data_IF_499632840615
#
_entry.id   IF_499632840615
#
_cell.length_a   1.000
_cell.length_b   1.000
_cell.length_c   1.000
_cell.angle_alpha   90.00
_cell.angle_beta   90.00
_cell.angle_gamma   90.00
#
_symmetry.space_group_name_H-M   'P 1'
#
loop_
_entity.id
_entity.type
_entity.pdbx_description
1 polymer ?
#
# COMPACT_ATOMS: atom_id res chain seq x y z
N UNK A 1 30.00 -22.01 18.73
CA UNK A 1 28.49 -22.57 17.91
C UNK A 1 27.80 -21.74 17.74
N UNK A 2 28.02 -20.85 16.77
CA UNK A 2 27.17 -19.37 16.20
C UNK A 2 26.33 -20.20 15.44
N UNK A 3 25.24 -19.23 15.83
CA UNK A 3 23.37 -19.55 15.21
C UNK A 3 23.31 -18.46 14.19
N UNK A 4 23.52 -19.02 13.10
CA UNK A 4 23.61 -18.61 11.49
C UNK A 4 21.80 -18.24 11.41
N UNK A 5 21.52 -17.26 11.87
CA UNK A 5 19.78 -16.69 11.24
C UNK A 5 19.83 -16.61 9.92
N UNK A 6 19.10 -17.36 9.05
CA UNK A 6 18.46 -17.57 8.03
C UNK A 6 18.52 -16.72 7.47
N UNK A 7 18.46 -16.28 6.38
CA UNK A 7 19.08 -14.57 5.05
C UNK A 7 17.78 -13.49 5.34
N UNK A 8 17.91 -12.59 6.07
CA UNK A 8 16.84 -11.20 5.14
C UNK A 8 17.15 -11.47 4.04
N UNK A 9 16.01 -11.78 3.06
CA UNK A 9 16.81 -11.46 1.53
C UNK A 9 16.66 -9.64 1.15
N UNK A 10 17.47 -9.65 1.30
CA UNK A 10 18.10 -8.21 1.04
C UNK A 10 16.98 -7.40 0.17
N UNK A 11 15.24 -6.88 0.33
CA UNK A 11 14.73 -5.93 0.02
C UNK A 11 15.38 -4.46 0.20
N UNK A 12 15.75 -4.09 -0.50
CA UNK A 12 16.97 -2.67 -0.51
C UNK A 12 15.43 -1.91 0.30
N UNK A 13 16.44 -0.50 0.57
CA UNK A 13 15.63 0.47 1.43
C UNK A 13 14.64 1.08 0.21
N UNK A 14 13.48 1.04 0.64
CA UNK A 14 12.18 1.78 -0.06
C UNK A 14 11.82 3.09 0.08
N UNK A 15 11.25 4.04 -0.16
CA UNK A 15 10.41 5.21 -0.43
C UNK A 15 8.63 4.49 -0.01
N UNK A 16 8.24 4.14 1.50
CA UNK A 16 6.43 4.24 1.45
C UNK A 16 5.75 5.23 1.83
N UNK A 17 5.15 5.74 0.99
CA UNK A 17 3.92 6.58 0.99
C UNK A 17 3.16 6.43 2.14
N UNK A 18 3.08 7.07 3.14
CA UNK A 18 1.51 6.38 4.13
C UNK A 18 0.62 7.62 3.85
N UNK A 19 -0.65 7.14 4.02
CA UNK A 19 -1.62 8.59 4.33
C UNK A 19 -2.55 7.88 5.26
N UNK A 20 -3.32 8.42 6.22
CA UNK A 20 -4.00 8.02 6.99
C UNK A 20 -5.44 9.32 6.74
N UNK A 21 -6.67 9.00 7.02
CA UNK A 21 -7.83 9.96 7.09
C UNK A 21 -7.84 10.16 8.55
N UNK A 22 -9.24 10.50 8.67
CA UNK A 22 -9.05 10.98 10.33
C UNK A 22 -9.64 9.56 11.03
N UNK A 23 -10.50 8.69 10.25
CA UNK A 23 -10.81 7.15 10.87
C UNK A 23 -9.69 6.62 10.60
N UNK A 24 -8.82 6.48 9.75
CA UNK A 24 -6.87 5.87 9.75
C UNK A 24 -6.40 5.71 10.89
N UNK A 25 -6.16 7.22 11.74
CA UNK A 25 -5.26 7.64 12.92
C UNK A 25 -5.05 6.54 13.44
N UNK A 26 -6.52 5.50 14.22
CA UNK A 26 -6.23 4.74 15.26
C UNK A 26 -4.92 3.62 14.51
N UNK A 27 -4.50 3.31 13.35
CA UNK A 27 -3.70 2.44 13.13
C UNK A 27 -2.55 3.27 12.81
N UNK A 28 -2.35 4.67 12.75
CA UNK A 28 -1.24 5.29 12.36
C UNK A 28 0.18 5.48 13.25
N UNK A 29 0.17 4.91 14.65
CA UNK A 29 1.60 4.45 14.99
C UNK A 29 2.05 3.55 15.29
N UNK A 30 0.84 2.56 14.54
CA UNK A 30 1.67 1.12 14.68
C UNK A 30 1.96 1.06 13.04
N UNK A 31 1.50 1.11 12.15
CA UNK A 31 1.96 1.53 11.05
C UNK A 31 2.98 1.87 10.50
N UNK A 32 3.65 3.07 10.62
CA UNK A 32 4.42 4.07 10.74
C UNK A 32 5.86 3.45 11.65
N UNK A 33 5.72 2.81 12.57
CA UNK A 33 6.44 1.93 13.59
C UNK A 33 7.13 0.67 12.86
N UNK A 34 5.60 -0.42 11.96
CA UNK A 34 6.59 -1.04 11.47
C UNK A 34 7.02 -0.82 10.20
N UNK A 35 7.21 -0.03 9.46
CA UNK A 35 8.06 0.36 8.28
C UNK A 35 8.92 1.13 8.57
N UNK A 36 9.07 1.75 9.91
CA UNK A 36 10.76 2.00 10.33
C UNK A 36 11.47 0.98 10.83
N UNK A 37 10.56 -0.22 11.25
CA UNK A 37 11.71 -1.44 11.59
C UNK A 37 11.90 -1.81 10.76
N UNK A 38 11.36 -2.28 9.37
CA UNK A 38 11.35 -3.09 8.32
C UNK A 38 12.99 -2.13 7.49
N UNK A 39 13.40 -0.89 8.05
CA UNK A 39 14.13 0.23 7.71
C UNK A 39 14.54 0.44 6.71
N UNK A 40 12.58 0.61 5.96
CA UNK A 40 12.31 1.79 5.30
C UNK A 40 12.12 3.56 5.47
N UNK A 41 12.41 4.40 4.68
CA UNK A 41 12.10 5.12 4.37
C UNK A 41 10.58 5.91 4.16
N UNK A 42 9.72 6.79 5.15
CA UNK A 42 8.32 6.93 5.27
C UNK A 42 8.03 8.39 4.72
N UNK A 43 7.46 8.84 3.05
CA UNK A 43 6.58 9.82 3.36
C UNK A 43 5.05 10.12 3.14
N UNK A 44 5.50 10.81 5.09
CA UNK A 44 3.99 10.70 5.26
C UNK A 44 2.94 12.09 5.47
N UNK A 45 1.81 11.56 4.56
CA UNK A 45 0.90 12.14 4.13
C UNK A 45 -0.42 11.78 4.77
N UNK A 46 -0.42 11.34 5.79
CA UNK A 46 -1.67 11.41 6.60
C UNK A 46 -1.70 12.54 7.81
N UNK A 47 -3.41 12.38 8.18
CA UNK A 47 -3.53 13.55 9.12
C UNK A 47 -3.06 12.31 10.64
N UNK A 48 -2.72 13.34 11.55
CA UNK A 48 -1.99 13.40 12.67
C UNK A 48 -3.54 12.47 13.91
N UNK A 49 -4.40 13.54 13.49
CA UNK A 49 -5.61 13.73 14.99
C UNK A 49 -7.12 13.42 14.20
N UNK A 50 -7.57 13.31 14.89
CA UNK A 50 -9.55 12.32 14.61
C UNK A 50 -10.08 14.05 13.93
N UNK A 51 -9.75 14.94 14.23
CA UNK A 51 -10.47 16.07 13.95
C UNK A 51 -9.57 17.26 13.45
N UNK A 52 -9.85 17.66 12.12
CA UNK A 52 -10.52 18.45 11.55
C UNK A 52 -10.83 17.14 10.65
N UNK A 53 -12.62 16.42 10.57
CA UNK A 53 -12.34 15.50 9.43
C UNK A 53 -11.93 16.18 8.30
N UNK A 54 -11.68 14.53 7.28
CA UNK A 54 -11.13 14.71 6.09
C UNK A 54 -10.97 13.71 5.22
N UNK A 55 -11.45 14.14 3.95
CA UNK A 55 -12.23 13.27 2.77
C UNK A 55 -10.92 12.24 2.43
N UNK A 56 -11.50 11.18 2.42
CA UNK A 56 -10.61 9.86 1.52
C UNK A 56 -10.12 9.93 0.51
N UNK A 57 -10.89 10.32 -0.63
CA UNK A 57 -10.11 10.72 -1.75
C UNK A 57 -9.29 11.61 -1.73
N UNK A 58 -9.13 12.44 -1.40
CA UNK A 58 -7.87 13.86 -0.93
C UNK A 58 -6.89 12.67 -0.87
N UNK A 59 -6.92 11.80 0.41
CA UNK A 59 -5.87 10.94 1.25
C UNK A 59 -5.71 9.65 -0.14
N UNK A 60 -6.47 9.83 -1.13
CA UNK A 60 -5.85 8.27 -1.90
C UNK A 60 -5.23 9.66 -3.16
N UNK A 61 -5.69 10.78 -3.51
CA UNK A 61 -5.03 11.72 -4.28
C UNK A 61 -3.71 11.70 -3.92
N UNK A 62 -3.29 11.92 -2.37
CA UNK A 62 -2.22 12.47 -2.28
C UNK A 62 -1.28 11.51 -1.83
N UNK A 63 -1.59 9.40 -2.04
CA UNK A 63 -0.59 8.85 -2.00
C UNK A 63 -0.16 8.63 -3.64
N UNK A 64 -1.33 8.78 -4.51
CA UNK A 64 -0.85 8.31 -6.06
C UNK A 64 0.05 8.97 -6.96
N UNK A 65 -0.16 10.54 -6.14
CA UNK A 65 0.68 11.61 -6.74
C UNK A 65 2.04 11.10 -5.97
N UNK A 66 2.26 10.65 -4.82
CA UNK A 66 3.46 10.89 -4.45
C UNK A 66 4.28 9.29 -5.28
N UNK A 67 3.44 8.59 -5.33
CA UNK A 67 3.64 6.99 -6.37
C UNK A 67 4.01 7.06 -7.76
N UNK A 68 3.33 8.30 -8.27
CA UNK A 68 3.61 8.49 -10.21
C UNK A 68 4.57 9.50 -10.17
N UNK A 69 5.00 10.20 -9.09
CA UNK A 69 5.94 11.37 -9.15
C UNK A 69 7.33 10.77 -9.03
N UNK A 70 7.24 9.47 -8.70
CA UNK A 70 8.27 9.02 -7.62
C UNK A 70 9.10 8.81 -6.72
N UNK A 71 8.10 9.73 -6.00
CA UNK A 71 8.90 9.85 -4.93
C UNK A 71 8.14 8.92 -3.54
N UNK A 72 7.39 7.89 -3.74
CA UNK A 72 7.72 6.82 -3.35
C UNK A 72 7.53 5.27 -3.99
N UNK A 73 8.06 4.45 -3.72
CA UNK A 73 7.58 3.31 -4.82
C UNK A 73 6.74 2.06 -4.49
N UNK A 74 6.43 2.45 -3.07
CA UNK A 74 5.00 1.69 -2.38
C UNK A 74 3.87 2.54 -1.51
N UNK A 75 2.91 2.70 -1.69
CA UNK A 75 1.72 3.09 -0.85
C UNK A 75 1.30 2.10 0.46
N UNK A 76 0.81 2.68 1.74
CA UNK A 76 -0.25 2.06 2.99
C UNK A 76 -1.53 3.46 2.89
N UNK A 77 -2.57 3.14 2.54
CA UNK A 77 -3.28 4.11 2.80
C UNK A 77 -4.32 3.55 3.86
N UNK A 78 -4.94 4.17 4.62
CA UNK A 78 -5.74 3.64 5.87
C UNK A 78 -6.92 4.46 5.68
N UNK A 79 -7.98 4.11 5.93
CA UNK A 79 -9.57 4.97 6.29
C UNK A 79 -10.12 4.04 7.31
N UNK A 80 -11.51 4.06 7.35
CA UNK A 80 -12.19 3.27 8.30
C UNK A 80 -12.74 1.93 7.83
N UNK A 81 -12.96 2.07 6.67
CA UNK A 81 -13.16 0.11 5.77
C UNK A 81 -11.97 0.03 4.77
N UNK A 82 -11.52 0.62 4.34
CA UNK A 82 -10.41 0.67 3.13
C UNK A 82 -10.99 0.50 2.02
N UNK A 83 -12.69 0.14 2.14
CA UNK A 83 -13.31 0.73 0.75
C UNK A 83 -13.11 1.75 0.08
N UNK A 84 -13.92 2.91 0.63
CA UNK A 84 -13.25 4.61 -0.16
C UNK A 84 -12.45 4.24 -0.18
N UNK A 85 -11.27 4.72 0.18
CA UNK A 85 -9.86 4.82 -0.20
C UNK A 85 -9.15 4.12 -1.56
N UNK A 86 -9.19 2.38 -1.55
CA UNK A 86 -9.58 1.64 -2.46
C UNK A 86 -10.32 1.89 -3.42
N UNK A 87 -11.64 2.40 -3.54
CA UNK A 87 -11.87 2.74 -5.03
C UNK A 87 -11.39 4.13 -5.37
N UNK A 88 -11.36 5.44 -4.55
CA UNK A 88 -10.64 5.93 -5.04
C UNK A 88 -9.08 6.16 -5.54
N UNK A 89 -8.44 5.57 -5.00
CA UNK A 89 -6.80 5.26 -5.80
C UNK A 89 -6.80 4.24 -6.55
N UNK A 90 -7.54 3.35 -7.01
CA UNK A 90 -7.87 2.77 -8.47
C UNK A 90 -8.30 3.88 -9.40
N UNK A 91 -8.69 5.36 -9.20
CA UNK A 91 -9.38 6.19 -10.56
C UNK A 91 -7.85 7.02 -11.37
N UNK A 92 -7.06 6.88 -10.79
CA UNK A 92 -5.59 7.05 -11.24
C UNK A 92 -4.79 6.20 -11.91
N UNK A 93 -4.60 6.38 -13.60
CA UNK A 93 -3.54 5.19 -14.16
C UNK A 93 -2.68 4.82 -13.49
N UNK A 94 -1.90 3.85 -13.26
CA UNK A 94 -0.60 3.49 -12.97
C UNK A 94 -0.95 2.96 -11.84
N UNK A 95 -1.91 3.13 -11.09
CA UNK A 95 -2.47 2.66 -9.19
C UNK A 95 -2.58 1.12 -9.16
N UNK A 96 -2.53 0.34 -8.49
CA UNK A 96 -3.14 -0.83 -8.34
C UNK A 96 -3.37 -0.85 -6.93
N UNK A 97 -4.22 -0.76 -6.75
CA UNK A 97 -4.76 0.00 -5.07
C UNK A 97 -5.33 -1.83 -5.00
N UNK A 98 -5.32 -2.34 -3.36
CA UNK A 98 -6.34 -3.59 -3.12
C UNK A 98 -6.18 -3.23 -1.68
N UNK A 99 -7.59 -3.93 -0.98
CA UNK A 99 -7.89 -3.96 0.23
C UNK A 99 -7.21 -5.57 0.91
N UNK A 100 -6.90 -5.45 1.64
CA UNK A 100 -5.88 -6.55 1.92
C UNK A 100 -6.37 -7.23 3.45
N UNK A 101 -6.89 -8.33 4.09
CA UNK A 101 -7.38 -8.35 5.71
C UNK A 101 -6.53 -9.76 5.54
N UNK A 102 -5.63 -9.99 4.97
CA UNK A 102 -5.25 -11.50 5.21
C UNK A 102 -3.85 -11.11 4.40
N UNK A 103 -3.19 -12.22 5.17
CA UNK A 103 -1.48 -12.01 4.56
C UNK A 103 -1.34 -12.76 3.21
N UNK A 104 -2.07 -13.44 2.76
CA UNK A 104 -1.73 -14.31 1.61
C UNK A 104 -2.32 -13.48 0.45
N UNK A 105 -3.51 -12.29 0.34
CA UNK A 105 -4.02 -11.11 -0.23
C UNK A 105 -2.98 -10.56 -0.84
N UNK A 106 -1.70 -10.05 0.69
CA UNK A 106 -1.23 -9.05 1.21
C UNK A 106 0.11 -9.30 0.18
N UNK A 107 0.60 -10.12 0.13
CA UNK A 107 1.47 -11.19 -0.45
C UNK A 107 1.31 -10.92 -1.96
N UNK A 108 0.22 -11.82 -2.47
CA UNK A 108 -0.25 -12.44 -4.11
C UNK A 108 -0.11 -11.16 -4.72
N UNK A 109 -0.87 -9.93 -4.14
CA UNK A 109 -1.44 -9.42 -4.84
C UNK A 109 -0.38 -8.13 -5.44
N UNK A 110 1.22 -7.89 -4.43
CA UNK A 110 2.05 -7.58 -5.12
C UNK A 110 3.09 -8.41 -5.99
N UNK A 111 3.16 -10.08 -6.08
CA UNK A 111 3.69 -11.28 -6.64
C UNK A 111 3.34 -11.33 -7.70
N UNK A 112 1.88 -11.32 -8.34
CA UNK A 112 0.88 -11.44 -9.04
C UNK A 112 0.40 -10.26 -10.26
N UNK A 113 0.40 -8.75 -9.51
CA UNK A 113 -0.55 -8.02 -9.92
C UNK A 113 0.02 -6.60 -9.86
N UNK A 114 1.35 -6.41 -9.46
CA UNK A 114 2.16 -5.94 -8.78
C UNK A 114 1.27 -4.88 -8.11
N UNK A 115 0.99 -5.09 -7.43
CA UNK A 115 0.00 -4.44 -6.21
C UNK A 115 1.13 -2.85 -5.52
N UNK A 116 0.86 -1.44 -6.08
CA UNK A 116 1.40 -0.86 -5.18
C UNK A 116 0.86 0.42 -3.97
N UNK A 117 -0.27 -0.21 -3.58
CA UNK A 117 -1.00 0.49 -2.87
C UNK A 117 -2.23 -0.31 -1.97
N UNK A 118 -1.45 -0.58 -0.22
CA UNK A 118 -2.28 -1.24 0.76
C UNK A 118 -3.30 -0.48 1.67
N UNK A 119 -4.43 -1.34 1.11
CA UNK A 119 -5.24 -0.37 1.66
C UNK A 119 -5.86 -1.11 2.85
N UNK A 120 -5.90 -0.30 3.67
CA UNK A 120 -6.52 -1.39 5.45
C UNK A 120 -7.73 -0.27 5.58
N UNK A 121 -8.25 -0.80 6.24
CA UNK A 121 -10.09 -0.80 7.41
C UNK A 121 -9.57 -0.16 8.96
N UNK A 122 -8.98 0.63 9.20
CA UNK A 122 -9.03 0.45 10.71
C UNK A 122 -10.41 0.17 11.69
N UNK A 123 -11.52 0.43 11.25
CA UNK A 123 -12.44 -0.69 11.90
C UNK A 123 -12.78 -2.22 11.60
N UNK A 124 -11.79 -2.45 10.21
CA UNK A 124 -12.37 -3.96 10.46
C UNK A 124 -10.71 -5.04 10.96
N UNK A 125 -9.30 -4.04 10.76
CA UNK A 125 -8.20 -4.81 11.14
C UNK A 125 -7.83 -4.20 12.96
N UNK A 126 -7.19 -5.01 13.41
CA UNK A 126 -6.51 -4.55 14.87
C UNK A 126 -5.08 -3.98 14.16
N UNK A 127 -4.32 -3.72 15.35
CA UNK A 127 -3.25 -3.63 14.62
C UNK A 127 -2.01 -4.56 14.97
N UNK A 128 -2.16 -5.95 15.34
CA UNK A 128 -1.37 -6.91 14.86
C UNK A 128 -1.50 -7.43 13.89
N UNK A 129 -2.77 -7.86 12.70
CA UNK A 129 -3.19 -8.18 11.51
C UNK A 129 -2.51 -6.86 10.53
N UNK A 130 -2.88 -5.69 11.25
CA UNK A 130 -1.91 -4.72 10.48
C UNK A 130 -0.48 -4.41 10.04
N UNK A 131 0.31 -4.63 11.28
CA UNK A 131 1.62 -4.91 11.28
C UNK A 131 1.70 -5.90 10.33
N UNK A 132 0.77 -7.73 10.67
CA UNK A 132 1.40 -8.46 9.53
C UNK A 132 1.62 -8.13 8.19
N UNK A 133 -0.13 -7.42 7.82
CA UNK A 133 0.09 -7.22 6.10
C UNK A 133 0.76 -6.20 5.55
N UNK A 134 1.03 -5.19 6.22
CA UNK A 134 1.90 -3.89 6.20
C UNK A 134 3.24 -4.70 5.69
N UNK A 135 4.18 -5.86 6.79
CA UNK A 135 5.09 -6.55 6.69
C UNK A 135 5.26 -7.75 5.42
N UNK A 136 3.98 -8.09 5.11
CA UNK A 136 4.10 -8.53 4.12
C UNK A 136 3.99 -8.51 2.71
N UNK A 137 3.22 -7.03 2.60
CA UNK A 137 2.98 -6.32 1.72
C UNK A 137 4.16 -5.64 0.83
N UNK A 138 5.27 -5.18 2.37
CA UNK A 138 6.36 -4.72 1.42
C UNK A 138 7.50 -5.41 1.46
N UNK A 139 7.46 -6.65 1.96
CA UNK A 139 8.48 -8.08 1.42
C UNK A 139 8.23 -8.49 0.60
N UNK A 140 6.95 -8.64 -0.06
CA UNK A 140 6.53 -9.34 -1.39
C UNK A 140 7.12 -8.55 -2.77
N UNK A 141 7.65 -9.44 -3.72
CA UNK A 141 7.92 -8.35 -4.91
C UNK A 141 7.05 -9.37 -6.30
N UNK A 142 7.07 -8.20 -6.67
CA UNK A 142 6.61 -9.22 -8.69
C UNK A 142 6.97 -9.98 -9.05
N UNK A 143 6.46 -10.70 -9.08
CA UNK A 143 7.35 -12.21 -10.05
C UNK A 143 8.05 -12.18 -11.24
N UNK A 144 6.77 -11.24 -12.20
CA UNK A 144 7.39 -10.70 -13.39
C UNK A 144 7.57 -11.87 -14.94
N UNK A 145 7.29 -13.08 -14.16
CA UNK A 145 6.80 -13.89 -14.99
C UNK A 145 5.62 -13.13 -16.44
N UNK A 146 6.01 -14.52 -17.79
CA UNK A 146 5.65 -14.09 -18.34
C UNK A 146 3.66 -13.57 -18.62
N UNK A 147 3.44 -14.56 -18.13
CA UNK A 147 1.44 -14.41 -17.59
C UNK A 147 1.22 -13.05 -16.69
N UNK A 148 2.34 -12.91 -15.98
CA UNK A 148 2.12 -11.92 -15.07
C UNK A 148 1.82 -10.45 -15.36
N UNK A 149 3.08 -10.23 -16.34
CA UNK A 149 3.39 -9.03 -17.28
C UNK A 149 2.45 -8.87 -18.35
N UNK A 150 1.96 -10.20 -18.85
CA UNK A 150 0.64 -9.58 -19.76
C UNK A 150 -0.83 -9.09 -19.22
N UNK A 151 -0.88 -9.88 -17.98
CA UNK A 151 -2.39 -9.37 -17.59
C UNK A 151 -2.39 -8.04 -16.58
N UNK A 152 -0.90 -7.58 -16.81
CA UNK A 152 -0.20 -6.14 -15.80
C UNK A 152 -0.70 -5.08 -17.27
N UNK A 153 -0.30 -5.45 -18.32
CA UNK A 153 -0.46 -5.64 -19.45
C UNK A 153 -1.76 -5.08 -20.12
N UNK A 154 -2.58 -6.00 -19.88
CA UNK A 154 -4.19 -5.69 -20.10
C UNK A 154 -4.46 -4.91 -18.98
N UNK A 155 -4.12 -4.61 -18.04
CA UNK A 155 -5.14 -3.74 -17.04
C UNK A 155 -4.35 -2.54 -17.37
N UNK A 156 -3.36 -1.87 -17.89
CA UNK A 156 -2.95 -1.00 -18.40
C UNK A 156 -3.41 -0.74 -19.22
N UNK A 157 -3.91 -1.35 -20.33
CA UNK A 157 -4.43 -1.01 -21.77
C UNK A 157 -6.33 -0.79 -21.33
N UNK A 158 -6.69 -1.22 -20.37
CA UNK A 158 -8.02 -0.86 -19.88
C UNK A 158 -7.72 0.57 -19.09
N UNK A 159 -6.98 1.32 -18.81
CA UNK A 159 -6.85 2.21 -18.87
C UNK A 159 -6.60 3.73 -19.47
N UNK A 160 -5.71 2.65 -20.36
CA UNK A 160 -5.98 3.83 -21.43
C UNK A 160 -7.04 4.04 -22.49
N UNK A 161 -7.35 2.87 -22.78
CA UNK A 161 -9.30 3.14 -22.91
C UNK A 161 -10.07 3.86 -22.66
N UNK A 162 -10.53 3.96 -21.20
CA UNK A 162 -10.99 5.17 -20.59
C UNK A 162 -10.49 6.49 -20.47
N UNK A 163 -9.70 6.77 -21.10
CA UNK A 163 -8.92 7.94 -21.07
C UNK A 163 -9.39 8.65 -22.47
N UNK A 164 -9.75 8.16 -23.05
CA UNK A 164 -10.44 8.74 -24.94
C UNK A 164 -12.20 8.24 -25.12
N UNK A 165 -12.58 8.46 -23.62
CA UNK A 165 -14.43 8.69 -23.72
C UNK A 165 -14.79 9.52 -22.87
#
# INVERSE_FOLDING_TARGET
MQSTRPGRDNVGVMRVAVSFDHRGVKLRAGVLQTIANLGHDIVDLGVETLDPRVDYPDKARDIDEAILNGDAERGVLVCGSGVGASVAANKLPGIRAAICHDVYSAHQGVEHDDMNILCLGSEVVGPSLARDLVTTFLAARFDGGERYVKRLQMIEDLERNTSHA
#
